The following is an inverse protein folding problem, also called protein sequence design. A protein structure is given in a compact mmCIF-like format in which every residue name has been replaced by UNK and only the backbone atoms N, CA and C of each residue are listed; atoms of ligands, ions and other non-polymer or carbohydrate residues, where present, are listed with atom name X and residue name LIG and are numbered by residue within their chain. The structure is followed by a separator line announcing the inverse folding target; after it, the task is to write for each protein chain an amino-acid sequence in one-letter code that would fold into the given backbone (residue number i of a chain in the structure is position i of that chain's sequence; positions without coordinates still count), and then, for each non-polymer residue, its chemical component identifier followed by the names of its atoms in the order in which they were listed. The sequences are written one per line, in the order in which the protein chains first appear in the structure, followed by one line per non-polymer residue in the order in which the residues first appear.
data_IF_673110571026
#
_entry.id   IF_673110571026
#
_cell.length_a   1.000
_cell.length_b   1.000
_cell.length_c   1.000
_cell.angle_alpha   90.00
_cell.angle_beta   90.00
_cell.angle_gamma   90.00
#
_symmetry.space_group_name_H-M   'P 1'
#
loop_
_entity.id
_entity.type
_entity.pdbx_description
1 polymer ?
#
# COMPACT_ATOMS: atom_id res chain seq x y z
N UNK A 1 5.22 16.32 8.27
CA UNK A 1 4.06 15.38 8.53
C UNK A 1 4.05 14.36 6.88
N UNK A 2 3.78 13.75 7.46
CA UNK A 2 3.62 12.47 6.02
C UNK A 2 2.61 12.68 5.02
N UNK A 3 2.38 12.42 3.77
CA UNK A 3 0.85 12.32 2.85
C UNK A 3 0.55 11.00 2.85
N UNK A 4 -0.49 11.50 2.59
CA UNK A 4 -1.47 9.99 1.76
C UNK A 4 -2.59 10.02 0.64
N UNK A 5 -1.96 9.39 -0.06
CA UNK A 5 -2.83 9.41 -1.34
C UNK A 5 -3.63 8.16 -2.06
N UNK A 6 -4.71 8.41 -2.38
CA UNK A 6 -5.84 7.03 -2.99
C UNK A 6 -6.53 7.73 -4.42
N UNK A 7 -6.16 6.51 -5.02
CA UNK A 7 -7.38 6.99 -6.31
C UNK A 7 -8.14 5.66 -6.60
N UNK A 8 -9.14 5.49 -7.23
CA UNK A 8 -9.85 4.31 -7.69
C UNK A 8 -11.08 5.00 -8.54
N UNK A 9 -10.94 3.97 -10.06
CA UNK A 9 -11.85 4.55 -10.85
C UNK A 9 -12.69 3.57 -10.93
N UNK A 10 -14.31 3.97 -11.06
CA UNK A 10 -15.54 3.15 -10.96
C UNK A 10 -15.78 2.31 -11.99
N UNK A 11 -15.19 2.64 -13.40
CA UNK A 11 -15.55 2.35 -14.51
C UNK A 11 -13.94 1.91 -15.35
N UNK A 12 -14.18 1.49 -16.30
CA UNK A 12 -12.71 0.64 -17.47
C UNK A 12 -12.69 1.80 -18.15
N UNK A 13 -14.07 2.26 -18.47
CA UNK A 13 -13.77 3.22 -19.80
C UNK A 13 -14.27 4.72 -18.56
N UNK A 14 -13.13 5.68 -18.83
CA UNK A 14 -13.16 6.71 -18.28
C UNK A 14 -12.77 7.89 -19.50
N UNK A 15 -13.13 9.07 -18.95
CA UNK A 15 -12.83 10.19 -19.79
C UNK A 15 -11.28 10.66 -19.55
N UNK A 16 -10.94 10.63 -18.24
CA UNK A 16 -9.53 10.92 -17.38
C UNK A 16 -8.66 10.66 -18.18
N UNK A 17 -7.74 11.45 -18.15
CA UNK A 17 -6.33 10.90 -19.48
C UNK A 17 -5.08 10.51 -18.81
N UNK A 18 -5.24 10.34 -17.30
CA UNK A 18 -3.93 10.09 -17.02
C UNK A 18 -3.99 8.67 -16.44
N UNK A 19 -2.93 8.07 -16.47
CA UNK A 19 -2.80 6.50 -16.09
C UNK A 19 -2.88 7.23 -14.56
N UNK A 20 -2.94 5.59 -13.56
CA UNK A 20 -3.48 5.64 -12.40
C UNK A 20 -2.16 5.94 -11.66
N UNK A 21 -0.70 5.89 -12.17
CA UNK A 21 0.25 6.29 -11.40
C UNK A 21 0.74 7.42 -11.50
N UNK A 22 0.56 7.91 -13.08
CA UNK A 22 1.12 9.49 -13.44
C UNK A 22 -0.56 10.02 -12.27
N UNK A 23 -1.26 10.31 -11.81
CA UNK A 23 -2.21 10.91 -11.00
C UNK A 23 -2.02 10.63 -9.47
N UNK A 24 -1.49 9.49 -9.31
CA UNK A 24 -0.52 9.37 -7.62
C UNK A 24 0.74 9.79 -7.99
N UNK A 25 1.34 10.07 -8.78
CA UNK A 25 2.20 10.62 -8.44
C UNK A 25 2.45 11.76 -8.33
N UNK A 26 1.62 12.73 -9.57
CA UNK A 26 1.33 14.60 -8.83
C UNK A 26 0.62 14.51 -8.08
N UNK A 27 0.01 13.76 -7.09
CA UNK A 27 -1.00 13.64 -5.99
C UNK A 27 0.47 14.00 -5.05
N UNK A 28 1.35 12.98 -4.91
CA UNK A 28 2.66 13.02 -3.86
C UNK A 28 3.55 14.45 -4.67
N UNK A 29 3.70 14.34 -5.67
CA UNK A 29 4.83 15.62 -6.11
C UNK A 29 4.39 16.80 -4.99
N UNK A 30 2.40 17.64 -5.40
CA UNK A 30 2.20 18.48 -4.94
C UNK A 30 1.96 18.18 -3.70
N UNK A 31 2.45 17.48 -2.88
CA UNK A 31 2.40 17.29 -1.01
C UNK A 31 3.95 17.08 -0.65
N UNK A 32 4.53 17.06 -1.54
CA UNK A 32 6.48 16.75 -1.15
C UNK A 32 6.65 17.54 -0.14
N UNK A 33 6.04 19.09 0.45
CA UNK A 33 6.61 19.34 1.81
C UNK A 33 6.04 18.76 2.51
N UNK A 34 5.42 17.85 2.55
CA UNK A 34 4.61 16.83 3.43
C UNK A 34 6.07 16.13 4.13
N UNK A 35 6.33 15.43 3.51
CA UNK A 35 7.71 14.62 3.51
C UNK A 35 8.61 14.29 2.14
N UNK A 36 9.93 14.81 2.43
CA UNK A 36 10.70 14.50 1.31
C UNK A 36 11.56 13.35 1.42
N UNK A 37 11.41 12.46 2.10
CA UNK A 37 12.31 10.78 2.63
C UNK A 37 12.41 9.83 1.79
N UNK A 38 11.46 9.48 1.81
CA UNK A 38 10.75 8.67 0.90
C UNK A 38 9.60 8.67 0.50
N UNK A 39 8.92 8.06 -0.84
CA UNK A 39 7.88 7.44 -1.61
C UNK A 39 7.53 6.19 -1.46
N UNK A 40 6.09 5.98 -1.91
CA UNK A 40 6.05 4.69 -2.42
C UNK A 40 4.25 4.19 -2.86
N UNK A 41 4.02 3.65 -3.89
CA UNK A 41 2.94 3.46 -4.06
C UNK A 41 2.71 1.36 -4.08
N UNK A 42 1.70 1.60 -3.98
CA UNK A 42 0.32 0.33 -3.75
C UNK A 42 -0.05 0.31 -4.74
N UNK A 43 0.01 -0.48 -5.86
CA UNK A 43 -0.81 -0.58 -7.44
C UNK A 43 -1.31 -1.53 -7.23
N UNK A 44 -2.40 -1.90 -8.38
CA UNK A 44 -3.24 -3.33 -8.67
C UNK A 44 -3.50 -3.20 -10.13
N UNK A 45 -2.85 -4.58 -10.53
CA UNK A 45 -2.58 -4.51 -11.61
C UNK A 45 -4.09 -6.04 -11.72
N UNK A 46 -4.71 -5.83 -13.02
CA UNK A 46 -5.12 -7.25 -13.43
C UNK A 46 -4.29 -8.77 -13.07
N UNK A 47 -5.18 -9.41 -12.93
CA UNK A 47 -4.96 -11.11 -11.90
C UNK A 47 -4.70 -11.68 -13.42
N UNK A 48 -3.89 -12.43 -13.24
CA UNK A 48 -3.37 -13.12 -14.24
C UNK A 48 -3.76 -14.84 -13.70
N UNK A 49 -4.02 -15.57 -14.62
CA UNK A 49 -4.96 -16.62 -13.62
C UNK A 49 -3.76 -17.69 -13.70
N UNK A 50 -3.78 -18.39 -12.40
CA UNK A 50 -2.82 -19.22 -11.61
C UNK A 50 -1.70 -18.70 -11.24
N UNK A 51 -1.60 -17.35 -11.31
CA UNK A 51 -0.21 -16.66 -10.82
C UNK A 51 -0.23 -16.09 -9.85
N UNK A 52 0.66 -15.66 -8.99
CA UNK A 52 0.80 -14.77 -8.11
C UNK A 52 2.07 -13.88 -8.24
N UNK A 53 2.41 -12.70 -7.54
CA UNK A 53 3.12 -11.68 -7.82
C UNK A 53 3.47 -11.67 -6.55
N UNK A 54 5.16 -11.19 -6.45
CA UNK A 54 5.49 -11.38 -5.14
C UNK A 54 6.77 -9.96 -5.24
N UNK A 55 7.19 -9.12 -4.20
CA UNK A 55 8.32 -8.72 -4.60
C UNK A 55 9.26 -8.53 -2.97
N UNK A 56 10.60 -8.70 -3.79
CA UNK A 56 11.11 -8.88 -2.44
C UNK A 56 12.36 -7.93 -2.18
N UNK A 57 12.66 -7.45 -0.95
CA UNK A 57 13.81 -5.83 -0.71
C UNK A 57 15.16 -6.72 -1.38
N UNK A 58 15.83 -6.60 -2.30
CA UNK A 58 17.38 -6.69 -3.21
C UNK A 58 18.23 -5.50 -2.16
N UNK A 59 19.94 -6.12 -2.09
CA UNK A 59 20.90 -4.78 -1.63
C UNK A 59 20.40 -4.10 -3.42
N UNK A 60 21.66 -3.21 -3.40
CA UNK A 60 21.89 -2.00 -4.38
C UNK A 60 23.20 -2.08 -5.19
N UNK A 61 24.14 -2.97 -4.38
CA UNK A 61 25.48 -3.28 -4.64
C UNK A 61 25.73 -4.53 -5.27
N UNK A 62 27.25 -4.99 -5.39
CA UNK A 62 27.53 -6.23 -6.03
C UNK A 62 26.75 -7.33 -5.88
N UNK A 63 26.18 -7.75 -4.05
CA UNK A 63 26.06 -8.57 -3.90
C UNK A 63 24.17 -8.95 -4.07
N UNK A 64 23.93 -7.78 -5.26
CA UNK A 64 21.89 -7.83 -5.91
C UNK A 64 21.77 -9.14 -6.52
N UNK A 65 23.38 -9.84 -6.93
CA UNK A 65 22.93 -11.11 -7.61
C UNK A 65 22.77 -12.32 -6.75
N UNK A 66 23.41 -12.25 -5.75
CA UNK A 66 23.80 -13.23 -4.75
C UNK A 66 22.12 -13.48 -4.20
N UNK A 67 21.96 -12.24 -3.71
CA UNK A 67 20.47 -12.29 -2.73
C UNK A 67 18.84 -12.60 -4.33
N UNK A 68 19.17 -12.35 -5.49
CA UNK A 68 18.36 -12.32 -6.49
C UNK A 68 18.41 -14.17 -6.88
N UNK A 69 19.65 -14.93 -6.51
CA UNK A 69 20.16 -16.44 -6.71
C UNK A 69 18.80 -17.22 -4.86
N UNK A 70 19.40 -16.68 -4.26
CA UNK A 70 19.14 -17.13 -2.97
C UNK A 70 17.62 -16.32 -3.03
N UNK A 71 16.48 -15.69 -3.47
CA UNK A 71 15.54 -15.46 -3.30
C UNK A 71 14.74 -16.82 -4.90
N UNK A 72 15.48 -17.16 -5.51
CA UNK A 72 15.01 -17.88 -6.83
C UNK A 72 14.80 -19.44 -5.85
N UNK A 73 16.09 -19.16 -5.29
CA UNK A 73 16.33 -21.17 -4.71
C UNK A 73 15.10 -21.48 -3.88
N UNK A 74 15.36 -20.32 -2.94
CA UNK A 74 14.18 -20.40 -1.73
C UNK A 74 12.56 -20.81 -1.99
N UNK A 75 12.41 -19.57 -2.96
CA UNK A 75 10.99 -19.90 -3.92
C UNK A 75 11.09 -21.20 -4.42
N UNK A 76 11.66 -21.95 -5.27
CA UNK A 76 12.10 -22.78 -5.84
C UNK A 76 11.58 -24.20 -4.96
N UNK A 77 12.64 -24.30 -3.71
CA UNK A 77 12.48 -24.80 -2.35
C UNK A 77 10.48 -25.02 -1.88
N UNK A 78 10.05 -24.03 -2.12
CA UNK A 78 8.81 -24.02 -1.71
C UNK A 78 7.47 -24.04 -2.68
N UNK A 79 7.99 -24.79 -3.70
CA UNK A 79 6.88 -25.21 -4.62
C UNK A 79 6.19 -23.75 -5.60
N UNK A 80 7.28 -22.97 -5.84
CA UNK A 80 6.90 -21.32 -6.44
C UNK A 80 7.73 -21.81 -7.65
N UNK A 81 7.07 -21.71 -8.61
CA UNK A 81 7.14 -21.95 -10.33
C UNK A 81 7.59 -20.55 -10.68
N UNK A 82 8.83 -20.05 -11.07
CA UNK A 82 9.11 -18.73 -11.22
C UNK A 82 8.72 -18.56 -13.03
N UNK A 83 8.18 -17.58 -13.12
CA UNK A 83 7.29 -17.30 -15.18
C UNK A 83 8.68 -16.23 -15.27
N UNK A 84 9.23 -15.18 -14.77
CA UNK A 84 9.52 -14.08 -14.77
C UNK A 84 10.42 -13.13 -13.67
N UNK A 85 11.07 -13.02 -13.45
CA UNK A 85 12.10 -12.07 -12.26
C UNK A 85 12.60 -10.75 -13.02
N UNK A 86 12.26 -9.58 -12.35
CA UNK A 86 12.68 -8.25 -12.42
C UNK A 86 12.93 -7.28 -11.84
N UNK A 87 14.33 -7.26 -11.60
CA UNK A 87 14.78 -5.94 -10.83
C UNK A 87 14.61 -4.56 -11.47
N UNK A 88 13.39 -3.68 -10.57
CA UNK A 88 13.53 -2.48 -10.49
C UNK A 88 13.74 -2.10 -9.04
N UNK A 89 15.58 -0.72 -8.93
CA UNK A 89 15.83 -0.20 -7.48
C UNK A 89 15.99 -1.01 -7.01
N UNK A 90 15.96 -0.79 -5.57
CA UNK A 90 16.37 -1.86 -3.92
C UNK A 90 15.08 -2.81 -4.61
N UNK A 91 14.36 -3.29 -5.32
CA UNK A 91 13.59 -4.59 -5.30
C UNK A 91 13.57 -5.38 -6.14
N UNK A 92 13.37 -6.84 -6.02
CA UNK A 92 12.84 -7.83 -7.40
C UNK A 92 11.24 -8.11 -7.58
N UNK A 93 10.99 -7.68 -8.48
CA UNK A 93 9.63 -8.41 -8.40
C UNK A 93 9.70 -9.69 -9.48
N UNK A 94 9.30 -10.52 -8.77
CA UNK A 94 8.97 -12.06 -9.00
C UNK A 94 7.16 -12.29 -10.04
N UNK A 95 7.09 -12.99 -10.49
CA UNK A 95 5.88 -13.08 -11.30
C UNK A 95 5.58 -15.15 -11.25
N UNK A 96 5.07 -15.69 -10.66
CA UNK A 96 5.27 -16.97 -10.48
C UNK A 96 3.70 -17.97 -10.41
N UNK A 97 4.07 -19.20 -11.06
CA UNK A 97 2.97 -20.09 -10.51
C UNK A 97 2.90 -20.47 -8.80
N UNK A 98 1.90 -19.80 -8.25
CA UNK A 98 1.63 -20.91 -6.64
C UNK A 98 0.01 -21.14 -6.01
N UNK A 99 -0.04 -22.30 -6.16
CA UNK A 99 -1.62 -22.89 -5.01
C UNK A 99 -1.71 -23.11 -3.85
N UNK A 100 -0.41 -23.02 -3.50
CA UNK A 100 -0.28 -22.98 -1.77
C UNK A 100 -0.88 -21.72 -0.94
N UNK A 101 -0.79 -21.64 0.06
CA UNK A 101 -1.56 -21.07 0.84
C UNK A 101 0.18 -20.15 1.34
N UNK A 102 -0.45 -18.98 1.18
CA UNK A 102 0.27 -17.95 1.36
C UNK A 102 0.63 -17.33 2.71
N UNK A 103 0.06 -17.09 3.70
CA UNK A 103 0.41 -17.28 4.68
C UNK A 103 1.68 -18.34 5.20
N UNK A 104 1.46 -19.56 4.85
CA UNK A 104 2.90 -20.46 4.91
C UNK A 104 3.58 -19.94 4.34
N UNK A 105 3.62 -19.70 3.06
CA UNK A 105 4.39 -19.54 2.50
C UNK A 105 5.69 -18.25 2.77
N UNK A 106 4.80 -17.00 3.16
CA UNK A 106 5.08 -16.07 4.25
C UNK A 106 5.67 -16.62 5.13
N UNK A 107 5.41 -16.95 6.15
CA UNK A 107 6.47 -17.57 7.75
C UNK A 107 7.30 -18.69 6.80
N UNK A 108 7.30 -18.94 6.14
CA UNK A 108 8.43 -19.88 5.50
C UNK A 108 9.86 -19.36 5.05
N UNK A 109 9.22 -18.14 4.70
CA UNK A 109 10.85 -17.47 3.92
C UNK A 109 10.98 -16.04 4.29
N UNK A 110 10.37 -15.41 5.72
CA UNK A 110 9.93 -14.20 6.25
C UNK A 110 11.24 -14.15 7.07
N UNK A 111 12.28 -14.98 7.29
CA UNK A 111 13.30 -15.37 8.48
C UNK A 111 14.79 -15.13 7.16
N UNK A 112 14.05 -15.63 6.12
CA UNK A 112 15.21 -15.48 4.98
C UNK A 112 15.65 -14.43 4.10
N UNK A 113 14.54 -14.04 3.55
CA UNK A 113 13.97 -12.97 2.76
C UNK A 113 13.61 -11.92 2.68
N UNK A 114 12.85 -10.85 2.66
CA UNK A 114 12.42 -9.46 3.14
C UNK A 114 10.89 -9.33 1.89
N UNK A 115 10.16 -10.05 2.08
CA UNK A 115 9.31 -9.74 1.63
C UNK A 115 8.30 -8.29 1.42
N UNK A 116 8.39 -7.51 0.28
CA UNK A 116 7.52 -6.24 0.22
C UNK A 116 6.48 -6.24 -0.17
N UNK A 117 5.91 -7.34 -0.60
CA UNK A 117 4.56 -7.27 -1.51
C UNK A 117 4.22 -9.30 -1.62
N UNK A 118 2.75 -9.43 -1.39
CA UNK A 118 2.41 -10.75 -2.12
C UNK A 118 0.87 -10.23 -2.56
N UNK A 119 0.43 -11.19 -3.76
CA UNK A 119 -0.87 -11.43 -4.21
C UNK A 119 -1.22 -11.44 -5.67
N UNK A 120 -2.51 -11.67 -6.22
CA UNK A 120 -3.01 -11.77 -7.14
C UNK A 120 -2.98 -10.33 -8.30
N UNK A 121 -2.77 -9.44 -7.74
CA UNK A 121 -2.93 -8.55 -8.35
C UNK A 121 -2.02 -6.78 -7.92
N UNK A 122 -1.60 -6.59 -6.64
CA UNK A 122 -0.87 -5.99 -5.57
C UNK A 122 0.73 -6.12 -6.23
N UNK A 123 0.80 -4.79 -6.52
CA UNK A 123 2.62 -4.56 -6.95
C UNK A 123 2.75 -3.29 -5.67
N UNK A 124 3.80 -3.13 -4.76
CA UNK A 124 4.26 -2.23 -3.53
C UNK A 124 5.60 -2.06 -4.43
N UNK A 125 5.92 -0.50 -4.82
CA UNK A 125 6.69 0.30 -4.70
C UNK A 125 7.79 1.01 -4.45
N UNK A 126 8.52 0.90 -3.43
CA UNK A 126 8.98 1.88 -2.91
C UNK A 126 10.37 2.19 -2.71
N UNK A 127 10.58 3.16 -2.29
CA UNK A 127 12.15 3.65 -1.71
C UNK A 127 12.50 5.02 -1.38
N UNK A 128 13.89 5.65 -1.51
CA UNK A 128 13.95 7.08 -0.48
C UNK A 128 14.27 7.66 -1.58
N UNK A 129 13.92 8.80 -1.54
CA UNK A 129 13.84 10.51 -2.53
C UNK A 129 12.24 10.44 -2.86
N UNK A 130 12.62 11.34 -3.80
CA UNK A 130 11.06 12.09 -3.59
C UNK A 130 10.10 11.24 -4.93
N UNK A 131 9.09 11.58 -5.05
CA UNK A 131 8.46 10.88 -6.09
C UNK A 131 8.53 11.29 -7.25
N UNK A 132 8.85 12.24 -8.10
CA UNK A 132 9.37 12.57 -9.24
C UNK A 132 10.85 11.72 -9.75
N UNK A 133 11.86 11.07 -8.65
CA UNK A 133 13.06 10.60 -8.69
C UNK A 133 12.49 9.11 -8.65
N UNK A 134 11.93 8.90 -7.68
CA UNK A 134 11.55 7.86 -7.59
C UNK A 134 10.81 7.09 -8.37
N UNK A 135 9.42 7.71 -9.15
CA UNK A 135 8.37 7.25 -9.90
C UNK A 135 9.07 6.69 -11.53
N UNK A 136 10.11 7.24 -12.19
CA UNK A 136 10.88 6.89 -13.34
C UNK A 136 11.41 5.64 -13.04
N UNK A 137 12.37 5.40 -12.14
CA UNK A 137 13.27 4.18 -11.93
C UNK A 137 12.29 2.68 -11.68
N UNK A 138 10.62 3.34 -11.08
CA UNK A 138 9.96 1.69 -11.15
C UNK A 138 9.01 1.97 -12.12
N UNK A 139 8.92 3.12 -13.16
CA UNK A 139 8.28 3.26 -14.34
C UNK A 139 6.58 3.25 -13.75
N UNK A 140 6.15 3.71 -12.68
CA UNK A 140 5.11 4.15 -11.99
C UNK A 140 3.95 5.15 -13.21
N UNK A 141 4.83 6.35 -14.18
CA UNK A 141 3.69 6.93 -14.97
C UNK A 141 3.11 5.91 -15.96
N UNK A 142 3.88 4.74 -16.38
CA UNK A 142 3.35 3.63 -17.34
C UNK A 142 2.17 2.82 -16.63
N UNK A 143 2.08 2.51 -15.14
CA UNK A 143 0.88 2.10 -14.51
C UNK A 143 -0.83 2.70 -15.01
N UNK A 144 -1.29 1.78 -15.98
CA UNK A 144 -2.79 1.86 -15.68
C UNK A 144 -3.21 0.90 -15.48
N UNK A 145 -3.91 0.77 -14.07
CA UNK A 145 -4.73 -0.12 -13.17
C UNK A 145 -6.59 0.60 -12.42
N UNK A 146 -6.80 -0.05 -12.09
CA UNK A 146 -8.46 0.33 -11.40
C UNK A 146 -8.14 1.24 -10.52
N UNK A 147 -7.44 1.13 -9.32
CA UNK A 147 -6.75 1.48 -8.42
C UNK A 147 -5.34 1.87 -7.77
N UNK A 148 -4.97 2.54 -6.42
CA UNK A 148 -4.00 2.40 -5.84
C UNK A 148 -3.96 3.45 -4.81
N UNK A 149 -2.82 3.58 -4.32
CA UNK A 149 -3.08 4.51 -3.17
C UNK A 149 -1.31 4.35 -2.66
N UNK A 150 -0.62 5.90 -2.78
CA UNK A 150 0.63 6.01 -2.35
C UNK A 150 0.64 6.98 -1.23
N UNK A 151 2.04 7.12 -0.73
CA UNK A 151 2.59 7.76 0.14
C UNK A 151 3.82 8.93 0.19
N UNK A 152 3.79 9.86 0.87
CA UNK A 152 4.94 10.87 1.07
C UNK A 152 5.46 10.17 2.86
N UNK A 153 6.58 9.94 3.21
CA UNK A 153 6.89 9.99 4.39
C UNK A 153 7.87 11.56 4.66
N UNK A 154 7.72 11.60 5.91
CA UNK A 154 8.51 12.37 6.41
C UNK A 154 9.41 11.27 8.16
N UNK A 155 10.34 11.35 8.33
CA UNK A 155 11.14 10.19 9.00
C UNK A 155 10.97 11.33 10.20
N UNK A 156 10.31 10.84 11.38
CA UNK A 156 10.51 11.62 12.48
C UNK A 156 11.58 10.94 13.94
N UNK A 157 11.28 9.84 13.54
CA UNK A 157 12.52 8.77 14.91
C UNK A 157 13.29 7.82 14.45
N UNK A 158 12.12 6.97 13.07
CA UNK A 158 12.85 5.53 12.64
C UNK A 158 13.70 6.23 10.99
N UNK A 159 14.71 5.23 11.28
CA UNK A 159 15.81 5.44 9.94
C UNK A 159 14.93 5.86 8.29
N UNK A 160 15.55 6.53 7.46
CA UNK A 160 15.76 6.80 6.01
C UNK A 160 15.91 5.44 5.85
N UNK A 161 15.03 4.44 5.22
CA UNK A 161 15.33 3.20 4.17
C UNK A 161 14.09 2.61 3.57
N UNK A 162 14.06 2.50 2.53
CA UNK A 162 13.26 1.26 2.06
C UNK A 162 11.84 0.34 2.44
N UNK A 163 12.46 0.16 3.34
CA UNK A 163 12.16 -0.68 4.05
C UNK A 163 10.98 -0.28 5.33
N UNK A 164 11.52 0.76 5.65
CA UNK A 164 10.80 1.76 6.29
C UNK A 164 9.48 2.74 5.64
N UNK A 165 9.93 2.82 4.82
CA UNK A 165 8.87 3.14 3.31
C UNK A 165 7.50 2.45 3.77
N UNK A 166 6.53 3.77 3.24
CA UNK A 166 4.98 3.15 2.61
C UNK A 166 4.92 3.02 1.56
N UNK A 167 4.06 2.52 0.62
CA UNK A 167 2.85 1.74 1.69
C UNK A 167 3.26 0.19 2.41
N UNK A 168 2.60 -0.17 3.28
CA UNK A 168 3.14 -1.76 3.97
C UNK A 168 1.74 -2.98 3.35
N UNK A 169 1.98 -3.90 3.22
CA UNK A 169 1.70 -4.76 3.26
C UNK A 169 1.36 -5.53 4.11
N UNK A 170 -0.23 -6.46 4.16
CA UNK A 170 -0.84 -7.33 5.06
C UNK A 170 0.06 -8.71 4.94
N UNK A 171 1.17 -8.96 5.68
CA UNK A 171 1.93 -10.04 5.86
C UNK A 171 1.22 -11.31 5.78
N UNK A 172 1.28 -11.67 4.70
CA UNK A 172 0.71 -13.45 4.60
C UNK A 172 -0.70 -13.51 4.15
N UNK A 173 -1.02 -12.09 3.53
CA UNK A 173 -2.07 -12.23 2.93
C UNK A 173 -2.60 -11.44 1.60
N UNK A 174 -3.13 -11.89 0.71
CA UNK A 174 -3.11 -11.34 -0.85
C UNK A 174 -3.97 -10.24 -1.20
N UNK A 175 -3.42 -9.43 -1.26
CA UNK A 175 -3.55 -8.01 -2.43
C UNK A 175 -3.86 -6.95 -1.24
N UNK A 176 -3.56 -6.91 -0.06
CA UNK A 176 -4.32 -5.52 1.00
C UNK A 176 -3.20 -5.25 1.67
N UNK A 177 -2.97 -3.80 1.02
CA UNK A 177 -1.94 -2.70 1.54
C UNK A 177 -2.93 -1.46 2.03
N UNK A 178 -1.60 -0.77 3.32
CA UNK A 178 -2.19 0.50 3.51
C UNK A 178 -1.36 1.73 3.79
N UNK A 179 -1.87 2.22 3.79
CA UNK A 179 -0.71 4.00 4.15
C UNK A 179 -1.75 4.77 5.15
N UNK A 180 -1.00 5.49 5.89
CA UNK A 180 -1.26 5.99 7.25
C UNK A 180 -0.77 7.13 7.32
N UNK A 181 -1.07 8.48 8.03
CA UNK A 181 -0.91 9.21 8.65
C UNK A 181 -1.23 9.71 9.73
N UNK A 182 -0.55 9.65 10.78
CA UNK A 182 -0.63 9.31 12.18
C UNK A 182 0.36 8.84 13.18
N UNK A 183 -0.23 8.38 14.18
CA UNK A 183 0.38 7.34 14.83
C UNK A 183 -0.60 6.59 15.74
N UNK A 184 -0.34 4.88 15.75
CA UNK A 184 -1.59 4.21 16.92
C UNK A 184 -0.68 4.70 17.96
N UNK A 185 -1.51 4.80 19.17
CA UNK A 185 -0.49 4.71 20.35
C UNK A 185 -0.46 2.88 21.15
N UNK A 186 -1.70 2.40 20.94
CA UNK A 186 -1.80 1.17 21.22
C UNK A 186 -1.04 -0.08 20.53
N UNK A 187 0.15 0.38 19.29
CA UNK A 187 0.35 -0.57 18.77
C UNK A 187 1.06 -2.13 19.05
N UNK A 188 2.13 -1.78 20.38
CA UNK A 188 2.75 -3.08 20.90
C UNK A 188 1.44 -3.93 21.78
N UNK A 189 0.23 -3.51 21.93
CA UNK A 189 -0.74 -4.12 22.63
C UNK A 189 -1.38 -5.18 21.34
N UNK A 190 -1.64 -4.39 20.29
CA UNK A 190 -2.31 -4.77 19.50
C UNK A 190 -1.31 -5.72 18.54
N UNK A 191 -0.47 -5.62 18.01
CA UNK A 191 0.84 -6.74 17.52
C UNK A 191 0.50 -7.73 18.76
N UNK A 192 1.17 -7.70 19.63
CA UNK A 192 1.36 -9.17 20.43
C UNK A 192 -0.07 -9.91 20.37
N UNK A 193 -0.80 -9.20 20.63
CA UNK A 193 -2.83 -9.95 20.19
C UNK A 193 -2.61 -10.70 18.97
N UNK A 194 -2.36 -10.18 18.00
CA UNK A 194 -2.32 -10.52 16.59
C UNK A 194 -1.00 -11.96 16.21
N UNK A 195 -0.09 -11.48 16.94
CA UNK A 195 1.21 -12.70 16.84
C UNK A 195 0.30 -13.24 17.88
N UNK A 196 -0.28 -13.50 19.07
CA UNK A 196 -0.66 -15.08 19.54
C UNK A 196 -1.62 -15.78 18.44
N UNK A 197 -2.02 -14.71 17.82
CA UNK A 197 -3.57 -14.97 16.80
C UNK A 197 -2.40 -16.17 15.66
N UNK A 198 -1.09 -15.95 15.43
CA UNK A 198 -0.18 -16.29 14.54
C UNK A 198 0.15 -15.51 13.33
N UNK A 199 -0.71 -14.54 13.36
CA UNK A 199 -0.49 -13.29 12.33
C UNK A 199 1.33 -12.96 12.64
N UNK A 200 2.10 -12.56 11.76
CA UNK A 200 2.93 -11.87 11.75
C UNK A 200 3.42 -10.31 11.12
N UNK A 201 4.80 -10.10 11.10
CA UNK A 201 4.99 -8.93 11.41
C UNK A 201 6.91 -8.77 10.64
N UNK A 202 7.24 -7.67 9.70
CA UNK A 202 8.29 -7.84 8.90
C UNK A 202 8.52 -6.64 9.46
N UNK A 203 8.64 -5.66 10.09
CA UNK A 203 8.88 -4.36 10.78
C UNK A 203 8.09 -4.13 12.12
N UNK A 204 8.60 -2.86 12.76
CA UNK A 204 7.92 -1.92 13.76
C UNK A 204 7.00 -0.63 13.43
N UNK A 205 6.75 -0.78 12.32
CA UNK A 205 6.18 0.26 11.66
C UNK A 205 4.59 0.09 12.24
N UNK A 206 4.01 0.68 12.60
CA UNK A 206 2.37 1.04 13.13
C UNK A 206 1.28 0.75 11.60
N UNK A 207 1.80 1.08 10.88
CA UNK A 207 0.96 1.14 10.01
C UNK A 207 0.77 -0.43 8.79
N UNK A 208 2.03 -1.33 9.34
CA UNK A 208 1.82 -3.04 8.99
C UNK A 208 0.34 -3.19 10.18
N UNK A 209 0.56 -2.85 11.47
CA UNK A 209 -0.29 -3.51 12.05
C UNK A 209 -1.98 -2.86 11.83
N UNK A 210 -2.04 -2.07 10.91
CA UNK A 210 -3.44 -1.31 10.67
C UNK A 210 -3.61 -2.74 9.14
N UNK A 211 -2.65 -2.73 8.71
CA UNK A 211 -3.00 -3.68 7.07
C UNK A 211 -3.29 -5.28 7.68
N UNK A 212 -2.18 -5.65 8.79
CA UNK A 212 -2.45 -6.90 9.35
C UNK A 212 -3.60 -6.84 10.17
N UNK A 213 -4.16 -5.94 10.94
CA UNK A 213 -5.30 -6.12 11.43
C UNK A 213 -6.30 -6.30 10.69
N UNK A 214 -6.55 -5.55 9.78
CA UNK A 214 -7.93 -5.44 8.95
C UNK A 214 -7.56 -7.06 8.03
N UNK A 215 -6.54 -7.37 7.52
CA UNK A 215 -6.54 -8.47 6.78
C UNK A 215 -7.14 -10.08 7.92
N UNK A 216 -6.56 -9.61 9.48
CA UNK A 216 -6.77 -10.72 10.22
C UNK A 216 -8.91 -10.88 10.32
N UNK A 217 -8.99 -9.32 10.78
CA UNK A 217 -10.26 -9.77 10.51
C UNK A 217 -11.23 -9.89 9.35
N UNK A 218 -10.98 -9.80 8.36
CA UNK A 218 -11.80 -10.36 7.13
C UNK A 218 -11.28 -11.88 7.14
N UNK A 219 -10.43 -12.26 7.49
CA UNK A 219 -9.93 -13.90 7.86
C UNK A 219 -10.69 -14.39 8.49
N UNK A 220 -11.46 -14.08 9.82
CA UNK A 220 -12.50 -13.95 10.63
C UNK A 220 -14.08 -13.65 9.67
N UNK A 221 -13.94 -13.49 9.14
CA UNK A 221 -15.40 -13.35 7.88
C UNK A 221 -15.96 -12.24 8.51
N UNK A 222 -15.81 -10.56 8.82
CA UNK A 222 -16.12 -9.93 8.75
C UNK A 222 -15.74 -9.15 7.03
N UNK A 223 -16.64 -8.47 6.67
CA UNK A 223 -16.93 -7.58 6.07
C UNK A 223 -15.39 -6.97 6.16
N UNK A 224 -14.44 -6.05 4.99
CA UNK A 224 -13.84 -4.86 4.86
C UNK A 224 -14.27 -3.83 5.81
N UNK A 225 -15.78 -3.25 5.59
CA UNK A 225 -16.21 -2.31 5.95
C UNK A 225 -16.53 -2.22 7.59
N UNK A 226 -16.92 -3.82 8.03
CA UNK A 226 -16.96 -3.77 9.31
C UNK A 226 -15.47 -3.88 9.98
N UNK A 227 -14.39 -4.23 9.05
CA UNK A 227 -13.07 -4.27 9.90
C UNK A 227 -12.86 -2.42 9.76
N UNK A 228 -12.88 -1.78 8.79
CA UNK A 228 -13.17 -0.35 9.24
C UNK A 228 -13.35 0.27 10.50
N UNK A 229 -14.86 -0.17 10.67
CA UNK A 229 -15.74 0.67 11.59
C UNK A 229 -15.04 -0.34 12.62
N UNK A 230 -14.90 -1.12 12.64
CA UNK A 230 -14.26 -2.16 14.23
C UNK A 230 -12.56 -1.58 14.62
N UNK A 231 -11.98 -0.90 13.59
CA UNK A 231 -10.42 -0.34 14.13
C UNK A 231 -11.12 1.24 14.55
N UNK A 232 -11.92 1.23 14.30
CA UNK A 232 -12.06 3.13 14.71
C UNK A 232 -12.06 2.79 16.71
N UNK A 233 -12.53 1.43 16.90
CA UNK A 233 -12.89 1.45 18.33
C UNK A 233 -11.57 0.95 18.88
N UNK A 234 -11.09 -0.45 18.24
CA UNK A 234 -9.83 -0.81 18.66
C UNK A 234 -8.41 -0.60 18.48
N UNK A 235 -8.23 0.55 17.83
CA UNK A 235 -7.08 1.26 17.46
C UNK A 235 -7.06 2.99 17.87
N UNK A 236 -6.37 2.68 19.00
CA UNK A 236 -5.64 4.23 19.79
C UNK A 236 -4.83 4.75 19.08
N UNK A 237 -5.13 6.61 19.24
CA UNK A 237 -3.85 7.09 18.53
C UNK A 237 -4.61 8.11 17.29
N UNK A 238 -3.91 9.26 16.95
CA UNK A 238 -4.35 10.03 15.83
C UNK A 238 -4.01 9.31 14.85
N UNK A 239 -5.09 8.80 13.90
CA UNK A 239 -4.52 8.46 12.41
C UNK A 239 -5.74 9.14 11.13
N UNK A 240 -5.10 8.70 10.16
CA UNK A 240 -5.65 8.97 9.17
C UNK A 240 -5.22 7.96 7.84
N UNK A 241 -5.63 6.95 7.41
CA UNK A 241 -5.40 5.95 6.93
C UNK A 241 -6.03 5.49 5.93
N UNK A 242 -5.18 4.88 4.85
CA UNK A 242 -6.24 4.35 3.63
C UNK A 242 -5.92 2.79 3.45
N UNK A 243 -6.67 1.69 2.97
CA UNK A 243 -6.21 0.42 2.66
C UNK A 243 -6.96 -0.01 0.97
N UNK A 244 -5.81 -0.43 0.81
CA UNK A 244 -6.50 -0.96 -0.74
C UNK A 244 -6.12 -2.22 -0.60
N UNK A 245 -7.77 -3.27 -1.22
CA UNK A 245 -7.56 -4.65 -1.35
C UNK A 245 -7.98 -5.13 -3.21
N UNK A 246 -7.94 -6.06 -3.45
CA UNK A 246 -7.60 -6.24 -4.40
C UNK A 246 -9.00 -5.52 -5.92
N UNK A 247 -9.89 -4.77 -4.93
CA UNK A 247 -10.97 -4.29 -5.47
C UNK A 247 -11.52 -2.85 -5.14
N UNK A 248 -10.88 -2.80 -4.30
CA UNK A 248 -11.30 -1.67 -3.48
C UNK A 248 -10.59 -0.35 -2.78
N UNK A 249 -10.74 0.60 -2.21
CA UNK A 249 -10.27 1.23 -1.35
C UNK A 249 -11.19 1.79 -0.30
N UNK A 250 -10.46 1.93 0.84
CA UNK A 250 -11.13 2.23 1.97
C UNK A 250 -10.43 2.89 2.96
N UNK A 251 -10.69 4.29 3.84
CA UNK A 251 -10.33 5.03 4.53
C UNK A 251 -11.21 4.71 5.83
N UNK A 252 -10.48 5.17 7.23
CA UNK A 252 -10.98 6.07 8.24
C UNK A 252 -9.84 6.65 8.88
N UNK A 253 -10.43 7.52 9.58
CA UNK A 253 -9.96 8.91 10.10
C UNK A 253 -11.05 8.57 11.81
N UNK A 254 -9.80 8.82 12.70
CA UNK A 254 -9.81 8.96 14.20
C UNK A 254 -10.63 10.04 14.50
N UNK A 255 -11.20 10.06 15.95
CA UNK A 255 -12.18 10.79 16.84
C UNK A 255 -11.68 12.07 17.10
N UNK A 256 -10.20 12.49 16.52
CA UNK A 256 -10.21 13.42 16.70
C UNK A 256 -9.82 14.23 15.41
N UNK A 257 -9.33 13.54 14.61
CA UNK A 257 -9.38 14.23 13.09
C UNK A 257 -7.97 14.61 13.24
N UNK A 258 -7.27 14.99 14.10
CA UNK A 258 -5.49 15.82 13.80
C UNK A 258 -5.19 15.43 12.05
N UNK A 259 -5.23 14.59 12.05
CA UNK A 259 -4.35 14.53 10.32
C UNK A 259 -5.55 14.60 9.48
N UNK A 260 -4.90 15.37 8.28
CA UNK A 260 -5.85 15.63 7.22
C UNK A 260 -6.19 15.23 6.59
N UNK A 261 -7.37 14.74 5.67
CA UNK A 261 -7.70 14.78 4.71
C UNK A 261 -8.94 14.69 3.99
N UNK A 262 -8.67 15.31 2.21
CA UNK A 262 -9.48 15.78 1.72
C UNK A 262 -10.11 14.22 0.89
N UNK A 263 -11.30 13.97 0.47
CA UNK A 263 -11.55 13.79 -0.61
C UNK A 263 -12.03 14.58 -1.66
N UNK A 264 -12.45 13.74 -3.11
CA UNK A 264 -13.22 14.43 -4.10
C UNK A 264 -13.56 13.29 -5.06
N UNK A 265 -15.06 13.34 -5.44
CA UNK A 265 -15.69 11.78 -6.40
C UNK A 265 -16.60 12.67 -7.11
N UNK A 266 -16.72 11.73 -8.01
CA UNK A 266 -17.49 11.97 -9.49
C UNK A 266 -17.80 11.08 -9.52
N UNK A 267 -18.82 10.86 -11.11
CA UNK A 267 -19.29 9.44 -11.14
C UNK A 267 -17.91 8.58 -11.97
N UNK A 268 -17.09 9.15 -12.12
CA UNK A 268 -15.75 8.15 -12.83
C UNK A 268 -14.84 7.65 -11.48
N UNK A 269 -14.76 8.53 -10.61
CA UNK A 269 -13.81 8.30 -9.90
C UNK A 269 -13.81 8.79 -8.50
N UNK A 270 -12.90 8.48 -7.70
CA UNK A 270 -13.30 8.43 -6.13
C UNK A 270 -11.09 9.18 -5.65
N UNK A 271 -10.95 10.42 -5.14
CA UNK A 271 -9.73 10.30 -5.06
C UNK A 271 -10.01 11.14 -3.19
N UNK A 272 -8.65 10.51 -2.44
CA UNK A 272 -8.45 11.03 -1.48
C UNK A 272 -7.11 11.35 -1.18
N UNK A 273 -6.40 12.59 -0.79
CA UNK A 273 -5.30 13.34 -0.61
C UNK A 273 -4.97 13.56 0.85
N UNK A 274 -3.72 13.97 1.57
CA UNK A 274 -3.73 14.61 2.55
C UNK A 274 -4.53 16.11 2.91
N UNK A 275 -4.27 16.77 1.34
CA UNK A 275 -4.12 18.14 1.09
C UNK A 275 -5.13 18.66 0.50
N UNK A 276 -5.99 19.64 -0.31
CA UNK A 276 -6.71 19.69 -1.43
C UNK A 276 -5.36 19.91 -2.50
N UNK A 277 -4.46 20.57 -2.45
CA UNK A 277 -3.38 20.71 -3.46
C UNK A 277 -2.99 19.58 -3.99
N UNK A 278 -3.23 18.48 -3.76
CA UNK A 278 -3.10 17.38 -4.23
C UNK A 278 -4.03 16.62 -5.41
N UNK A 279 -5.63 17.22 -4.79
CA UNK A 279 -6.60 16.95 -5.77
C UNK A 279 -6.40 17.80 -6.82
N UNK A 280 -6.56 18.80 -6.37
CA UNK A 280 -6.41 20.15 -7.37
C UNK A 280 -5.29 20.16 -8.63
N UNK A 281 -4.36 19.01 -8.25
CA UNK A 281 -3.26 19.26 -9.49
C UNK A 281 -3.95 18.08 -10.64
N UNK A 282 -4.75 17.62 -10.53
CA UNK A 282 -5.52 16.63 -11.21
C UNK A 282 -6.09 17.00 -12.48
N UNK A 283 -6.64 18.43 -11.90
CA UNK A 283 -7.75 19.21 -12.96
C UNK A 283 -7.46 20.54 -12.82
N UNK A 284 -6.69 20.88 -13.53
CA UNK A 284 -6.04 22.61 -13.78
C UNK A 284 -6.48 23.40 -13.87
N UNK A 285 -7.47 24.36 -13.57
CA UNK A 285 -8.20 25.44 -13.63
C UNK A 285 -9.48 25.16 -13.60
N UNK A 286 -9.69 23.62 -13.42
CA UNK A 286 -11.28 23.57 -12.15
C UNK A 286 -11.32 24.24 -11.22
N UNK A 287 -12.63 24.64 -10.62
CA UNK A 287 -12.80 24.24 -9.62
C UNK A 287 -13.53 23.21 -9.08
N UNK A 288 -13.05 22.50 -7.66
CA UNK A 288 -13.02 21.36 -7.35
C UNK A 288 -14.33 21.56 -6.36
N UNK A 289 -15.83 20.51 -6.28
CA UNK A 289 -16.18 20.54 -4.84
C UNK A 289 -15.19 19.24 -3.92
N UNK A 290 -14.35 19.54 -3.29
CA UNK A 290 -13.65 19.07 -2.03
C UNK A 290 -14.18 18.92 -0.65
N UNK A 291 -14.44 17.69 0.01
CA UNK A 291 -14.71 17.49 1.20
C UNK A 291 -13.96 16.89 1.87
N UNK A 292 -13.86 17.11 3.40
CA UNK A 292 -13.03 16.74 4.20
C UNK A 292 -13.94 15.62 5.34
N UNK A 293 -13.81 14.38 5.25
CA UNK A 293 -14.83 13.29 6.36
C UNK A 293 -14.43 14.09 7.14
N UNK A 294 -15.57 13.91 7.63
CA UNK A 294 -16.09 14.21 9.80
C UNK A 294 -14.75 13.06 10.63
N UNK A 295 -14.94 13.35 11.49
CA UNK A 295 -13.99 12.47 12.85
C UNK A 295 -14.91 11.79 13.35
N UNK A 296 -14.43 10.09 13.72
CA UNK A 296 -14.89 9.11 13.90
C UNK A 296 -15.25 8.69 12.52
N UNK A 297 -15.01 8.97 11.15
CA UNK A 297 -15.54 8.13 10.16
C UNK A 297 -15.05 7.34 9.45
N UNK A 298 -15.83 6.03 8.58
CA UNK A 298 -14.70 5.60 7.51
C UNK A 298 -15.76 5.52 6.17
N UNK A 299 -15.24 4.90 5.03
CA UNK A 299 -16.09 4.51 4.11
C UNK A 299 -15.00 3.65 3.03
N UNK A 300 -15.59 2.70 2.21
CA UNK A 300 -15.38 2.36 1.51
C UNK A 300 -16.19 2.17 0.25
N UNK A 301 -15.05 2.38 -1.16
CA UNK A 301 -15.57 1.82 -3.03
C UNK A 301 -15.06 1.26 -3.41
N UNK A 302 -16.09 0.32 -3.94
CA UNK A 302 -15.36 -0.88 -4.44
C UNK A 302 -15.83 -0.76 -6.34
N UNK A 303 -14.75 -1.28 -6.98
CA UNK A 303 -14.65 -1.93 -8.18
C UNK A 303 -16.18 -2.25 -8.69
N UNK A 304 -17.06 -1.47 -9.73
CA UNK A 304 -18.27 -2.50 -10.22
C UNK A 304 -18.09 -3.55 -10.67
N UNK A 305 -18.54 -4.30 -10.52
CA UNK A 305 -18.99 -5.81 -10.56
C UNK A 305 -19.48 -6.22 -11.96
#
# INVERSE_FOLDING_TARGET
MCAIAGILFKHSNRTFNLTTGEALTLILDSTVHRGMDSCGWALYKDPMKDTIRMRFFIPTDETAESEIKRIEYTLSAHQVTILSARKLGCTLGVHAGFSGDLLALTRAIEKDLKPVSMGTRLDILKDVGMPYEVAPVYNIGAFNGSHGIAHNRLATESGVRPETAHPFWACGFSDIATVHNGQITNYWIMRRRLERKGMVFQTENDTELVAVYLAYQMRCNMSLEDSLKASLDDLDGTFSYLVATKDSIGYAKDKLAAKPMVKYENDEMIVIASEEVGINRLFPGKSLETTEPAPLTYGLWSLAS
#
